data_IF_911799673325
#
_entry.id   IF_911799673325
#
_cell.length_a   1.000
_cell.length_b   1.000
_cell.length_c   1.000
_cell.angle_alpha   90.00
_cell.angle_beta   90.00
_cell.angle_gamma   90.00
#
_symmetry.space_group_name_H-M   'P 1'
#
loop_
_entity.id
_entity.type
_entity.pdbx_description
1 polymer ?
#
# COMPACT_ATOMS: atom_id res chain seq x y z
N UNK A 1 48.21 19.73 -140.07
CA UNK A 1 48.62 20.82 -139.04
C UNK A 1 47.67 20.36 -137.98
N UNK A 2 48.58 20.25 -136.60
CA UNK A 2 47.85 20.32 -135.69
C UNK A 2 49.15 20.89 -134.42
N UNK A 3 48.14 22.42 -133.93
CA UNK A 3 48.48 23.02 -132.84
C UNK A 3 48.51 22.37 -131.92
N UNK A 4 49.60 21.83 -130.70
CA UNK A 4 48.80 21.77 -129.32
C UNK A 4 49.20 22.90 -128.45
N UNK A 5 48.36 23.57 -127.97
CA UNK A 5 48.74 24.42 -126.82
C UNK A 5 48.83 24.12 -125.76
N UNK A 6 49.97 24.28 -125.22
CA UNK A 6 49.93 24.03 -123.42
C UNK A 6 50.33 25.13 -123.15
N UNK A 7 49.17 25.76 -122.29
CA UNK A 7 49.34 26.72 -121.50
C UNK A 7 49.83 26.40 -119.72
N UNK A 8 50.92 27.02 -119.52
CA UNK A 8 51.48 27.05 -117.99
C UNK A 8 51.16 28.54 -117.83
N UNK A 9 51.19 28.47 -116.06
CA UNK A 9 50.81 30.03 -115.79
C UNK A 9 52.09 30.22 -115.27
N UNK A 10 52.08 32.06 -115.31
CA UNK A 10 52.70 32.92 -115.16
C UNK A 10 54.19 33.09 -115.82
N UNK A 11 54.09 34.03 -116.67
CA UNK A 11 55.46 34.91 -116.69
C UNK A 11 56.75 34.18 -117.74
N UNK A 12 56.64 34.13 -119.32
CA UNK A 12 57.69 34.36 -119.87
C UNK A 12 57.63 33.21 -121.05
N UNK A 13 57.91 33.90 -122.64
CA UNK A 13 57.91 33.79 -123.77
C UNK A 13 57.40 32.48 -124.18
N UNK A 14 56.17 32.71 -125.29
CA UNK A 14 55.84 31.95 -126.19
C UNK A 14 56.65 31.22 -127.40
N UNK A 15 56.87 30.02 -126.58
CA UNK A 15 58.21 29.32 -128.12
C UNK A 15 57.07 28.63 -128.37
N UNK A 16 56.76 29.65 -130.06
CA UNK A 16 55.87 28.85 -131.12
C UNK A 16 56.46 27.60 -132.12
N UNK A 17 57.25 26.43 -131.00
CA UNK A 17 57.54 25.24 -132.28
C UNK A 17 57.01 24.75 -132.91
N UNK A 18 56.94 25.49 -134.10
CA UNK A 18 56.99 25.03 -136.00
C UNK A 18 57.25 23.71 -135.83
N UNK A 19 56.42 22.11 -135.44
CA UNK A 19 57.06 20.93 -135.64
C UNK A 19 56.36 21.00 -137.02
N UNK A 20 57.30 20.93 -137.87
CA UNK A 20 57.46 20.09 -139.38
C UNK A 20 56.87 19.03 -138.55
N UNK A 21 55.54 18.26 -138.96
CA UNK A 21 55.54 17.30 -138.98
C UNK A 21 56.43 16.22 -139.94
N UNK A 22 57.46 15.92 -139.69
CA UNK A 22 58.18 14.84 -140.48
C UNK A 22 57.68 14.07 -141.68
N UNK A 23 57.55 14.67 -142.72
CA UNK A 23 56.73 13.84 -143.65
C UNK A 23 56.69 12.22 -143.75
N UNK A 24 55.59 11.80 -143.49
CA UNK A 24 55.99 10.05 -143.31
C UNK A 24 56.46 9.46 -144.79
N UNK A 25 58.13 8.69 -143.77
CA UNK A 25 58.79 8.61 -144.89
C UNK A 25 58.51 7.10 -145.36
N UNK A 26 57.71 6.35 -144.73
CA UNK A 26 56.33 5.37 -145.91
C UNK A 26 55.41 6.23 -146.07
N UNK A 27 55.34 6.61 -147.40
CA UNK A 27 54.51 6.46 -147.80
C UNK A 27 54.24 6.68 -149.90
N UNK A 28 53.21 6.42 -150.47
CA UNK A 28 53.20 6.82 -151.86
C UNK A 28 54.31 7.30 -152.30
N UNK A 29 54.78 8.55 -151.90
CA UNK A 29 55.63 9.09 -152.31
C UNK A 29 57.34 9.14 -152.08
N UNK A 30 56.88 8.23 -151.29
CA UNK A 30 58.96 7.88 -151.23
C UNK A 30 59.16 6.74 -151.82
N UNK A 31 57.96 5.74 -151.80
CA UNK A 31 58.01 4.44 -152.92
C UNK A 31 58.02 5.20 -153.67
N UNK A 32 57.27 5.90 -154.78
CA UNK A 32 57.07 6.30 -155.74
C UNK A 32 58.54 6.84 -155.70
N UNK A 33 59.44 7.56 -155.07
CA UNK A 33 60.64 8.01 -155.07
C UNK A 33 61.98 6.65 -155.43
N UNK A 34 61.63 5.69 -154.81
CA UNK A 34 62.61 4.63 -154.85
C UNK A 34 62.31 3.57 -156.29
N UNK A 35 60.93 4.21 -156.75
CA UNK A 35 61.00 3.38 -158.11
C UNK A 35 61.62 4.55 -159.21
N UNK A 36 61.77 5.78 -158.74
CA UNK A 36 61.75 6.57 -159.99
C UNK A 36 63.60 6.48 -160.01
N UNK A 37 64.16 6.12 -158.93
CA UNK A 37 65.64 5.55 -158.86
C UNK A 37 66.37 4.93 -159.60
N UNK A 38 65.37 3.15 -158.97
CA UNK A 38 65.41 2.20 -160.17
C UNK A 38 65.03 2.67 -161.67
N UNK A 39 64.38 3.20 -162.11
CA UNK A 39 63.85 3.13 -163.17
C UNK A 39 65.30 4.45 -163.93
N UNK A 40 65.56 5.25 -163.12
CA UNK A 40 67.18 5.85 -164.16
C UNK A 40 68.14 5.00 -163.44
N UNK A 41 68.27 4.18 -163.22
CA UNK A 41 69.45 3.11 -162.58
C UNK A 41 68.97 2.39 -163.92
N UNK A 42 68.24 1.64 -164.36
CA UNK A 42 67.73 0.95 -165.66
C UNK A 42 67.99 1.65 -166.59
N UNK A 43 67.67 2.77 -166.82
CA UNK A 43 67.47 3.94 -168.27
C UNK A 43 69.38 4.01 -167.91
N UNK A 44 70.04 4.14 -167.29
CA UNK A 44 71.55 4.70 -167.43
C UNK A 44 72.57 2.99 -167.80
N UNK A 45 71.83 1.87 -167.13
CA UNK A 45 72.71 0.69 -167.73
C UNK A 45 72.15 0.75 -168.94
N UNK A 46 70.55 0.32 -169.44
CA UNK A 46 70.28 0.70 -171.01
C UNK A 46 70.90 1.60 -171.88
N UNK A 47 71.58 2.66 -171.28
CA UNK A 47 72.57 3.89 -172.26
C UNK A 47 73.58 3.28 -172.43
N UNK A 48 74.16 2.14 -170.80
CA UNK A 48 75.11 1.71 -170.97
C UNK A 48 76.07 0.57 -171.90
N UNK A 49 75.06 -0.36 -172.04
CA UNK A 49 74.33 -1.31 -172.90
C UNK A 49 74.48 -1.04 -174.87
N UNK A 50 73.67 0.43 -175.08
CA UNK A 50 73.64 0.97 -175.99
C UNK A 50 75.04 1.49 -176.37
N UNK A 51 75.66 1.95 -175.66
CA UNK A 51 77.28 2.63 -175.66
C UNK A 51 78.41 1.32 -175.60
N UNK A 52 77.78 0.16 -175.40
CA UNK A 52 78.98 -0.78 -175.54
C UNK A 52 78.83 -1.42 -177.00
N UNK A 53 77.33 -1.78 -177.61
CA UNK A 53 76.65 -2.44 -178.85
C UNK A 53 76.93 -1.59 -180.08
N UNK A 54 76.67 0.14 -179.59
CA UNK A 54 77.10 0.76 -181.29
C UNK A 54 78.72 0.20 -181.99
N UNK A 55 78.23 0.31 -182.94
CA UNK A 55 79.02 -0.01 -183.75
C UNK A 55 79.95 0.61 -184.15
N UNK A 56 81.44 0.50 -184.47
CA UNK A 56 82.65 1.29 -184.48
C UNK A 56 82.67 2.31 -185.55
N UNK A 57 81.94 2.20 -186.57
CA UNK A 57 81.65 2.85 -188.00
C UNK A 57 81.51 4.62 -187.26
N UNK A 58 81.08 4.76 -186.09
CA UNK A 58 81.01 6.32 -185.75
C UNK A 58 82.23 7.03 -185.03
N UNK A 59 83.23 6.37 -185.24
CA UNK A 59 84.50 7.48 -185.10
C UNK A 59 85.38 7.25 -186.31
N UNK A 60 85.17 8.65 -186.98
CA UNK A 60 86.10 8.96 -188.32
C UNK A 60 87.36 8.58 -187.95
N UNK A 61 88.00 8.42 -187.16
CA UNK A 61 89.72 8.02 -187.15
C UNK A 61 89.54 6.28 -186.43
N UNK A 62 90.52 5.95 -187.46
CA UNK A 62 90.75 4.45 -187.34
C UNK A 62 91.80 4.29 -186.42
N UNK A 63 92.09 3.91 -184.99
CA UNK A 63 92.86 3.67 -184.52
C UNK A 63 92.16 2.02 -183.21
N UNK A 64 92.83 1.09 -183.51
CA UNK A 64 92.09 -0.09 -182.53
C UNK A 64 92.45 0.41 -180.80
N UNK A 65 93.09 1.83 -180.65
CA UNK A 65 93.23 2.34 -179.23
C UNK A 65 91.94 3.13 -178.76
N UNK A 66 91.06 3.27 -179.94
CA UNK A 66 89.26 3.57 -179.36
C UNK A 66 88.34 2.48 -178.64
N UNK A 67 88.76 1.32 -179.03
CA UNK A 67 88.00 0.41 -178.37
C UNK A 67 88.27 0.05 -176.79
N UNK A 68 89.60 0.00 -176.73
CA UNK A 68 89.90 0.10 -175.39
C UNK A 68 89.49 0.83 -174.51
N UNK A 69 89.76 2.22 -174.75
CA UNK A 69 89.46 3.36 -174.55
C UNK A 69 88.32 3.47 -173.99
N UNK A 70 87.12 3.17 -174.87
CA UNK A 70 85.70 2.59 -174.73
C UNK A 70 85.18 1.70 -173.86
N UNK A 71 85.54 0.74 -173.78
CA UNK A 71 85.51 -0.32 -172.43
C UNK A 71 86.13 0.02 -171.31
N UNK A 72 87.03 1.10 -171.57
CA UNK A 72 87.46 1.39 -169.94
C UNK A 72 86.20 2.48 -169.80
N UNK A 73 85.93 3.61 -170.39
CA UNK A 73 84.49 4.41 -170.31
C UNK A 73 83.87 3.92 -169.76
N UNK A 74 83.44 2.55 -170.23
CA UNK A 74 82.04 1.91 -170.39
C UNK A 74 82.05 1.21 -168.71
N UNK A 75 83.46 0.66 -168.40
CA UNK A 75 83.65 0.07 -167.27
C UNK A 75 83.97 1.45 -166.10
N UNK A 76 84.20 2.37 -166.62
CA UNK A 76 84.26 3.61 -165.53
C UNK A 76 82.84 4.12 -164.96
N UNK A 77 82.32 4.05 -166.09
CA UNK A 77 80.90 4.62 -165.77
C UNK A 77 79.99 3.72 -165.26
N UNK A 78 80.40 1.86 -165.39
CA UNK A 78 79.51 1.38 -164.77
C UNK A 78 79.65 1.49 -163.30
N UNK A 79 81.49 1.70 -162.81
CA UNK A 79 81.73 1.77 -161.67
C UNK A 79 80.90 3.23 -160.58
N UNK A 80 80.88 4.17 -161.92
CA UNK A 80 79.88 5.52 -161.52
C UNK A 80 78.35 5.23 -161.14
N UNK A 81 78.16 4.41 -162.25
CA UNK A 81 76.45 3.92 -162.23
C UNK A 81 76.53 2.84 -160.87
N UNK A 82 77.33 2.17 -160.32
CA UNK A 82 77.01 1.47 -159.38
C UNK A 82 76.86 2.09 -157.75
N UNK A 83 78.61 3.41 -157.68
CA UNK A 83 78.69 3.84 -156.34
C UNK A 83 77.59 4.65 -156.72
N UNK A 84 76.91 4.97 -157.80
CA UNK A 84 75.59 6.12 -157.20
C UNK A 84 74.47 5.73 -157.05
N UNK A 85 74.05 4.15 -157.51
CA UNK A 85 72.99 3.26 -157.04
C UNK A 85 73.44 3.16 -155.21
N UNK A 86 74.46 2.83 -155.18
CA UNK A 86 74.87 2.58 -153.46
C UNK A 86 74.82 3.14 -153.01
N UNK A 87 74.80 4.69 -153.07
CA UNK A 87 74.82 5.77 -152.59
C UNK A 87 73.24 5.98 -152.32
N UNK A 88 72.31 6.21 -153.32
CA UNK A 88 70.76 6.40 -153.05
C UNK A 88 70.30 5.55 -152.14
N UNK A 89 70.69 4.19 -152.74
CA UNK A 89 70.48 3.07 -151.84
C UNK A 89 70.35 3.41 -150.48
N UNK A 90 71.70 3.90 -150.03
CA UNK A 90 71.71 3.96 -148.33
C UNK A 90 71.73 5.29 -148.12
N UNK A 91 71.38 5.96 -148.82
CA UNK A 91 70.99 7.52 -148.22
C UNK A 91 68.86 7.40 -147.87
N UNK A 92 68.46 6.02 -148.56
CA UNK A 92 67.35 5.71 -148.52
C UNK A 92 66.69 4.97 -147.45
N UNK A 93 67.48 4.15 -147.23
CA UNK A 93 67.93 3.29 -145.73
C UNK A 93 68.20 3.39 -144.58
N UNK A 94 69.35 4.83 -144.61
CA UNK A 94 69.64 6.20 -143.41
C UNK A 94 68.03 6.77 -143.31
N UNK A 95 67.55 7.25 -144.58
CA UNK A 95 66.47 8.21 -144.38
C UNK A 95 64.93 6.80 -143.68
N UNK A 96 65.15 6.15 -144.08
CA UNK A 96 63.88 5.09 -143.17
C UNK A 96 64.07 4.50 -141.69
N UNK A 97 64.88 4.30 -141.64
CA UNK A 97 65.64 3.57 -139.91
C UNK A 97 65.72 5.39 -139.04
N UNK A 98 66.05 6.38 -139.75
CA UNK A 98 65.67 7.52 -138.82
C UNK A 98 64.40 8.22 -138.95
N UNK A 99 63.39 7.54 -140.06
CA UNK A 99 61.64 8.34 -139.90
C UNK A 99 60.93 6.88 -138.76
N UNK A 100 62.11 5.28 -138.46
CA UNK A 100 61.43 4.60 -138.03
C UNK A 100 61.64 4.76 -135.84
N UNK A 101 63.17 5.50 -136.27
CA UNK A 101 63.74 6.09 -134.90
C UNK A 101 62.80 7.61 -134.63
N UNK A 102 62.66 8.14 -134.98
CA UNK A 102 61.68 9.21 -134.80
C UNK A 102 60.28 9.19 -134.40
N UNK A 103 59.38 7.75 -135.08
CA UNK A 103 58.02 7.66 -134.85
C UNK A 103 58.42 6.79 -133.39
N UNK A 104 59.65 5.86 -133.28
CA UNK A 104 59.36 5.11 -131.95
C UNK A 104 59.75 6.25 -130.53
N UNK A 105 60.24 7.47 -131.39
CA UNK A 105 61.01 8.32 -129.91
C UNK A 105 59.38 9.18 -129.78
N UNK A 106 58.77 9.21 -130.73
CA UNK A 106 57.58 10.11 -130.39
C UNK A 106 56.23 9.28 -129.91
N UNK A 107 55.97 8.29 -130.05
CA UNK A 107 55.52 6.92 -129.56
C UNK A 107 56.04 6.99 -127.61
N UNK A 108 57.23 7.06 -127.60
CA UNK A 108 57.84 7.06 -126.31
C UNK A 108 56.93 8.46 -125.48
N UNK A 109 57.32 9.82 -126.44
CA UNK A 109 57.34 10.99 -125.60
C UNK A 109 55.55 10.74 -125.01
N UNK A 110 54.94 10.31 -126.25
CA UNK A 110 53.20 10.40 -125.80
C UNK A 110 53.33 9.32 -124.91
N UNK A 111 53.38 8.34 -124.58
CA UNK A 111 53.32 7.14 -123.69
C UNK A 111 53.65 8.15 -122.22
N UNK A 112 55.59 8.83 -122.36
CA UNK A 112 55.80 9.52 -121.18
C UNK A 112 54.93 10.42 -120.28
N UNK A 113 53.95 11.28 -121.65
CA UNK A 113 52.63 12.47 -121.20
C UNK A 113 51.81 11.68 -120.89
N UNK A 114 51.28 10.57 -121.33
CA UNK A 114 50.16 10.06 -121.01
C UNK A 114 50.66 9.73 -119.21
N UNK A 115 51.70 9.18 -119.13
CA UNK A 115 51.89 8.49 -117.75
C UNK A 115 52.41 9.65 -116.96
N UNK A 116 52.77 11.18 -117.28
CA UNK A 116 52.55 12.11 -116.38
C UNK A 116 51.27 12.62 -116.09
N UNK A 117 50.29 12.74 -117.01
CA UNK A 117 49.07 13.25 -116.71
C UNK A 117 48.43 12.26 -115.84
N UNK A 118 48.19 10.30 -115.66
CA UNK A 118 48.29 9.84 -114.92
C UNK A 118 48.64 10.14 -113.57
N UNK A 119 49.91 11.07 -113.13
CA UNK A 119 50.34 10.20 -112.08
C UNK A 119 50.04 11.84 -111.49
N UNK A 120 49.67 12.96 -112.34
CA UNK A 120 49.43 14.37 -111.61
C UNK A 120 47.82 13.93 -111.12
N UNK A 121 46.89 13.45 -112.30
CA UNK A 121 45.90 12.74 -111.43
C UNK A 121 45.67 11.90 -110.25
N UNK A 122 47.01 11.33 -109.82
CA UNK A 122 47.07 10.12 -108.78
C UNK A 122 47.36 11.07 -107.62
N UNK A 123 48.50 12.12 -107.84
CA UNK A 123 48.65 13.18 -106.87
C UNK A 123 47.13 13.94 -106.91
N UNK A 124 46.64 15.04 -107.63
CA UNK A 124 45.64 15.62 -107.27
C UNK A 124 44.42 14.87 -106.33
N UNK A 125 44.31 13.14 -106.76
CA UNK A 125 43.68 12.68 -105.83
C UNK A 125 43.63 12.37 -104.38
N UNK A 126 44.98 12.04 -104.14
CA UNK A 126 45.94 12.23 -103.04
C UNK A 126 45.69 12.96 -102.36
N UNK A 127 45.80 14.16 -102.50
CA UNK A 127 45.93 15.58 -101.83
C UNK A 127 44.27 15.98 -101.59
N UNK A 128 43.34 15.28 -102.44
CA UNK A 128 42.52 15.24 -101.99
C UNK A 128 41.62 14.82 -100.85
N UNK A 129 42.50 13.62 -101.09
CA UNK A 129 41.95 12.49 -100.22
C UNK A 129 42.60 12.99 -98.76
N UNK A 130 43.98 13.54 -98.16
CA UNK A 130 44.64 13.87 -97.83
C UNK A 130 43.48 15.12 -97.00
N UNK A 131 43.06 15.87 -97.83
CA UNK A 131 42.61 17.23 -96.84
C UNK A 131 40.80 16.74 -96.36
N UNK A 132 40.82 15.85 -97.41
CA UNK A 132 39.06 14.96 -96.08
C UNK A 132 39.45 14.42 -94.89
N UNK A 133 40.93 13.61 -95.42
CA UNK A 133 41.34 13.10 -93.87
C UNK A 133 41.98 14.24 -92.50
N UNK A 134 41.76 15.24 -93.25
CA UNK A 134 42.46 16.64 -92.02
C UNK A 134 41.35 17.41 -91.55
N UNK A 135 40.26 17.42 -92.37
CA UNK A 135 38.70 18.05 -92.19
C UNK A 135 38.39 17.32 -91.40
N UNK A 136 38.24 15.85 -91.21
CA UNK A 136 37.62 14.54 -90.57
C UNK A 136 38.06 14.71 -89.18
N UNK A 137 39.83 14.90 -89.02
CA UNK A 137 40.30 14.90 -87.60
C UNK A 137 40.44 15.78 -86.86
N UNK A 138 40.15 17.42 -88.07
CA UNK A 138 39.91 18.71 -87.05
C UNK A 138 38.49 18.53 -86.73
N UNK A 139 37.64 18.18 -87.52
CA UNK A 139 36.02 17.92 -86.40
C UNK A 139 36.17 16.76 -85.01
N UNK A 140 36.84 15.33 -85.41
CA UNK A 140 37.12 15.09 -84.40
C UNK A 140 37.47 15.46 -83.33
N UNK A 141 38.73 15.97 -83.20
CA UNK A 141 39.07 17.01 -82.54
C UNK A 141 38.32 18.35 -81.92
N UNK A 142 37.76 18.72 -82.61
CA UNK A 142 36.71 20.02 -82.03
C UNK A 142 35.59 18.83 -81.05
N UNK A 143 35.18 17.95 -81.59
CA UNK A 143 34.09 17.01 -81.08
C UNK A 143 34.84 16.99 -79.45
N UNK A 144 35.72 15.82 -79.47
CA UNK A 144 36.64 15.64 -78.31
C UNK A 144 36.81 16.94 -77.16
N UNK A 145 36.98 18.49 -78.04
CA UNK A 145 37.44 19.34 -76.80
C UNK A 145 35.93 19.98 -76.60
N UNK A 146 34.87 19.49 -76.98
CA UNK A 146 33.85 20.15 -76.73
C UNK A 146 33.30 19.25 -75.84
N UNK A 147 33.54 17.94 -76.03
CA UNK A 147 33.17 16.53 -74.26
C UNK A 147 34.06 16.82 -73.55
N UNK A 148 35.49 17.40 -73.58
CA UNK A 148 36.28 17.49 -72.57
C UNK A 148 35.40 18.77 -71.97
N UNK A 149 35.18 19.48 -72.49
CA UNK A 149 34.88 21.29 -71.89
C UNK A 149 33.65 20.48 -71.07
N UNK A 150 32.50 19.78 -71.90
CA UNK A 150 31.51 19.92 -70.56
C UNK A 150 31.89 18.58 -69.52
N UNK A 151 32.73 17.92 -69.83
CA UNK A 151 33.07 17.01 -68.53
C UNK A 151 33.84 17.66 -67.39
N UNK A 152 34.97 18.56 -67.41
CA UNK A 152 35.14 19.54 -66.58
C UNK A 152 34.09 20.56 -66.33
N UNK A 153 33.28 20.52 -66.85
CA UNK A 153 32.11 21.40 -66.22
C UNK A 153 31.83 20.85 -65.11
N UNK A 154 31.05 19.15 -65.33
CA UNK A 154 30.79 18.50 -64.64
C UNK A 154 31.51 18.37 -63.79
N UNK A 155 33.03 18.05 -63.68
CA UNK A 155 33.59 17.61 -62.19
C UNK A 155 33.38 18.58 -61.29
N UNK A 156 33.78 19.96 -61.90
CA UNK A 156 33.63 21.43 -61.10
C UNK A 156 32.10 21.55 -60.59
N UNK A 157 30.64 21.01 -61.15
CA UNK A 157 30.01 21.19 -60.51
C UNK A 157 29.91 20.11 -59.08
N UNK A 158 30.38 19.09 -59.46
CA UNK A 158 30.28 18.10 -58.31
C UNK A 158 31.14 18.24 -57.23
N UNK A 159 32.73 19.04 -57.33
CA UNK A 159 33.25 19.29 -57.24
C UNK A 159 32.83 20.60 -55.58
N UNK A 160 32.07 21.23 -56.30
CA UNK A 160 30.63 22.20 -55.96
C UNK A 160 30.37 21.68 -54.49
N UNK A 161 29.30 20.92 -54.95
CA UNK A 161 28.16 19.82 -54.81
C UNK A 161 29.18 18.79 -53.29
N UNK A 162 30.17 18.43 -53.71
CA UNK A 162 30.59 18.19 -52.56
C UNK A 162 31.18 19.04 -51.17
N UNK A 163 31.75 20.38 -52.02
CA UNK A 163 32.13 20.92 -50.85
C UNK A 163 30.67 21.64 -49.97
N UNK A 164 29.67 21.53 -50.94
CA UNK A 164 28.17 21.46 -49.69
C UNK A 164 27.72 20.62 -49.20
N UNK A 165 28.06 19.53 -49.79
CA UNK A 165 27.69 18.07 -48.64
C UNK A 165 28.55 18.36 -47.61
N UNK A 166 29.91 18.72 -47.72
CA UNK A 166 30.72 18.56 -46.90
C UNK A 166 30.65 19.57 -45.52
N UNK A 167 30.10 21.06 -45.99
CA UNK A 167 29.29 21.85 -44.88
C UNK A 167 28.21 21.21 -44.46
N UNK A 168 27.38 20.87 -44.70
CA UNK A 168 26.22 20.53 -44.80
C UNK A 168 26.20 18.91 -43.35
N UNK A 169 26.90 18.39 -43.72
CA UNK A 169 27.67 17.11 -42.92
C UNK A 169 28.46 17.82 -41.51
N UNK A 170 28.84 19.09 -41.64
CA UNK A 170 29.50 19.78 -40.24
C UNK A 170 29.05 20.53 -39.37
N UNK A 171 27.81 21.06 -40.17
CA UNK A 171 26.95 21.34 -39.31
C UNK A 171 26.10 20.32 -38.49
N UNK A 172 25.67 19.28 -39.13
CA UNK A 172 24.95 18.18 -39.00
C UNK A 172 25.47 17.70 -37.49
N UNK A 173 26.93 17.59 -37.83
CA UNK A 173 27.52 16.78 -36.43
C UNK A 173 27.81 18.06 -35.73
N UNK A 174 27.94 19.13 -35.57
CA UNK A 174 27.90 20.02 -34.69
C UNK A 174 26.33 20.00 -34.04
N UNK A 175 25.63 20.33 -34.56
CA UNK A 175 23.91 19.70 -33.87
C UNK A 175 23.64 18.88 -32.85
N UNK A 176 24.80 17.68 -33.74
CA UNK A 176 24.20 16.53 -32.84
C UNK A 176 25.15 16.52 -31.77
N UNK A 177 26.21 16.98 -31.72
CA UNK A 177 27.22 17.36 -30.66
C UNK A 177 26.68 18.15 -29.45
N UNK A 178 25.50 19.34 -29.82
CA UNK A 178 24.63 20.08 -29.02
C UNK A 178 23.67 19.52 -28.50
N UNK A 179 22.83 18.70 -29.10
CA UNK A 179 21.92 17.81 -28.81
C UNK A 179 22.04 16.79 -27.83
N UNK A 180 23.34 15.98 -27.92
CA UNK A 180 24.12 15.18 -27.14
C UNK A 180 24.46 15.60 -25.89
N UNK A 181 25.08 16.88 -25.57
CA UNK A 181 25.49 18.20 -24.33
C UNK A 181 24.17 18.16 -23.74
N UNK A 182 23.22 18.83 -24.36
CA UNK A 182 21.96 18.90 -23.94
C UNK A 182 20.93 18.32 -23.43
N UNK A 183 20.99 16.49 -23.93
CA UNK A 183 20.95 15.47 -23.90
C UNK A 183 21.20 14.76 -21.74
N UNK A 184 22.68 15.31 -22.10
CA UNK A 184 23.54 14.93 -20.91
C UNK A 184 22.91 16.33 -19.73
N UNK A 185 22.88 17.28 -20.16
CA UNK A 185 22.68 18.01 -18.98
C UNK A 185 21.44 17.91 -18.70
N UNK A 186 20.06 17.45 -19.40
CA UNK A 186 18.98 17.44 -19.21
C UNK A 186 18.87 15.96 -18.30
N UNK A 187 19.58 15.03 -18.36
CA UNK A 187 19.65 13.57 -17.76
C UNK A 187 20.19 13.55 -16.37
N UNK A 188 21.34 15.27 -16.08
CA UNK A 188 21.50 15.34 -14.72
C UNK A 188 20.80 16.24 -14.23
N UNK A 189 19.99 17.00 -14.98
CA UNK A 189 18.90 17.57 -14.03
C UNK A 189 17.57 16.68 -13.29
N UNK A 190 17.61 15.98 -14.51
CA UNK A 190 16.55 14.79 -14.11
C UNK A 190 16.80 13.74 -12.83
N UNK A 191 18.26 13.56 -12.69
CA UNK A 191 18.62 12.68 -12.26
C UNK A 191 18.86 13.59 -10.06
N UNK A 192 19.39 14.94 -10.73
CA UNK A 192 19.19 15.52 -9.51
C UNK A 192 18.09 15.60 -8.75
N UNK A 193 17.14 15.89 -9.52
CA UNK A 193 15.73 16.76 -9.10
C UNK A 193 14.75 14.89 -8.25
N UNK A 194 14.94 13.77 -9.12
CA UNK A 194 14.67 12.41 -8.74
C UNK A 194 15.59 12.15 -6.90
N UNK A 195 16.68 12.45 -7.26
CA UNK A 195 17.62 12.33 -5.77
C UNK A 195 17.72 13.08 -5.23
N UNK A 196 16.68 14.35 -4.71
CA UNK A 196 16.22 15.46 -3.93
C UNK A 196 14.79 15.18 -3.68
N UNK A 197 13.38 14.52 -4.34
CA UNK A 197 12.84 13.45 -4.33
C UNK A 197 12.41 12.52 -3.15
N UNK A 198 13.74 11.72 -3.73
CA UNK A 198 14.25 10.42 -3.45
C UNK A 198 14.36 10.64 -1.48
N UNK A 199 15.18 11.71 -1.28
CA UNK A 199 15.35 12.06 -0.18
C UNK A 199 14.30 12.86 0.77
N UNK A 200 13.73 13.45 0.38
CA UNK A 200 12.02 13.87 0.60
C UNK A 200 11.35 12.75 1.20
N UNK A 201 11.15 12.25 0.10
CA UNK A 201 10.01 11.08 0.74
C UNK A 201 11.43 9.92 1.82
N UNK A 202 11.87 10.18 1.49
CA UNK A 202 12.64 9.09 3.06
C UNK A 202 12.35 9.86 4.44
N UNK A 203 12.31 11.45 4.13
CA UNK A 203 12.13 11.95 4.92
C UNK A 203 10.88 12.58 5.85
N UNK A 204 9.50 12.19 4.76
CA UNK A 204 8.29 12.22 4.78
C UNK A 204 8.16 10.80 5.63
N UNK A 205 8.63 10.05 5.01
CA UNK A 205 8.58 8.59 5.73
C UNK A 205 9.03 8.36 7.00
N UNK A 206 10.21 8.65 7.74
CA UNK A 206 11.05 9.04 8.67
C UNK A 206 9.99 10.02 9.96
N UNK A 207 9.31 10.49 9.38
CA UNK A 207 7.90 11.76 9.82
C UNK A 207 6.75 10.93 10.25
N UNK A 208 6.30 10.32 9.15
CA UNK A 208 5.50 9.62 9.33
C UNK A 208 5.77 8.82 10.37
N UNK A 209 6.34 7.91 10.23
CA UNK A 209 6.82 6.78 11.23
C UNK A 209 6.70 7.18 12.96
N UNK A 210 7.16 8.61 13.42
CA UNK A 210 7.56 8.94 14.66
C UNK A 210 6.00 9.82 14.96
N UNK A 211 5.29 9.83 14.01
CA UNK A 211 4.32 10.57 14.07
C UNK A 211 2.72 9.59 14.58
N UNK A 212 3.23 8.19 13.82
CA UNK A 212 2.70 7.10 14.61
C UNK A 212 3.19 6.39 15.36
N UNK A 213 4.14 6.48 15.74
CA UNK A 213 5.29 5.98 16.83
C UNK A 213 4.31 6.74 18.02
N UNK A 214 4.45 8.29 17.99
CA UNK A 214 4.03 9.12 18.80
C UNK A 214 2.07 9.32 19.34
N UNK A 215 2.04 8.77 18.41
CA UNK A 215 0.07 8.72 18.44
C UNK A 215 -0.08 7.52 19.16
N UNK A 216 0.63 6.46 18.62
CA UNK A 216 0.65 4.55 19.24
C UNK A 216 1.12 5.28 20.85
N UNK A 217 1.93 5.62 21.25
CA UNK A 217 2.61 5.95 22.38
C UNK A 217 1.58 6.75 23.42
N UNK A 218 0.54 7.97 22.55
CA UNK A 218 -0.61 8.14 23.42
C UNK A 218 -1.55 7.70 23.57
N UNK A 219 -1.88 6.43 22.68
CA UNK A 219 -3.37 6.19 22.87
C UNK A 219 -2.76 4.76 24.13
N UNK A 220 -1.75 4.66 24.02
CA UNK A 220 -1.62 3.77 25.30
C UNK A 220 -1.17 4.04 26.61
N UNK A 221 -1.00 5.50 26.66
CA UNK A 221 -0.62 6.42 27.91
C UNK A 221 -1.91 6.74 28.22
N UNK A 222 -3.51 7.13 27.17
CA UNK A 222 -4.37 7.06 27.35
C UNK A 222 -5.53 5.81 27.60
N UNK A 223 -5.15 4.86 27.66
CA UNK A 223 -5.74 3.40 27.73
C UNK A 223 -5.31 2.96 29.04
N UNK A 224 -4.03 3.46 29.62
CA UNK A 224 -3.43 3.24 30.46
C UNK A 224 -4.00 3.95 31.87
N UNK A 225 -3.83 5.17 31.77
CA UNK A 225 -4.79 6.33 32.44
C UNK A 225 -6.45 6.29 32.80
N UNK A 226 -6.55 5.19 31.68
CA UNK A 226 -8.18 5.52 31.40
C UNK A 226 -8.33 3.69 32.27
N UNK A 227 -7.62 2.95 32.23
CA UNK A 227 -7.56 1.61 32.77
C UNK A 227 -7.32 1.82 34.65
N UNK A 228 -6.50 2.61 35.17
CA UNK A 228 -6.10 3.08 36.18
C UNK A 228 -7.29 3.87 36.92
N UNK A 229 -8.05 4.73 36.01
CA UNK A 229 -9.14 5.34 36.89
C UNK A 229 -10.12 4.38 36.68
N UNK A 230 -10.58 3.63 35.54
CA UNK A 230 -11.65 2.68 36.14
C UNK A 230 -11.36 1.95 37.27
N UNK A 231 -10.34 1.33 37.84
CA UNK A 231 -9.99 0.60 38.86
C UNK A 231 -10.08 1.65 39.93
N UNK A 232 -9.19 2.48 39.48
CA UNK A 232 -10.25 2.90 40.97
C UNK A 232 -11.48 3.63 41.11
N UNK A 233 -11.98 4.16 40.07
CA UNK A 233 -13.47 3.72 40.26
C UNK A 233 -14.08 2.58 40.89
N UNK A 234 -13.46 1.51 40.81
CA UNK A 234 -13.91 0.23 40.95
C UNK A 234 -13.89 0.21 42.88
N UNK A 235 -12.38 0.77 43.10
CA UNK A 235 -12.06 0.77 44.51
C UNK A 235 -13.07 1.58 45.07
N UNK A 236 -13.55 2.56 44.61
CA UNK A 236 -14.47 3.41 45.24
C UNK A 236 -15.93 2.70 45.32
N UNK A 237 -16.23 2.13 44.32
CA UNK A 237 -17.57 1.40 44.30
C UNK A 237 -17.69 0.92 45.41
N UNK A 238 -16.57 -0.51 45.40
CA UNK A 238 -16.57 -1.21 46.88
C UNK A 238 -16.59 -0.58 47.97
N UNK A 239 -15.50 -0.07 48.54
CA UNK A 239 -15.84 0.86 49.44
C UNK A 239 -17.13 1.67 49.56
N UNK A 240 -18.01 2.48 48.97
CA UNK A 240 -19.22 2.92 48.97
C UNK A 240 -20.14 1.78 48.74
N UNK A 241 -20.05 0.49 48.44
CA UNK A 241 -20.57 -1.14 48.58
C UNK A 241 -20.52 -1.47 50.18
N UNK A 242 -19.27 -1.53 50.36
CA UNK A 242 -18.78 -2.05 51.74
C UNK A 242 -20.02 -1.07 53.05
N UNK A 243 -20.02 0.41 52.56
CA UNK A 243 -20.20 1.61 53.47
C UNK A 243 -22.04 0.93 53.43
N UNK A 244 -22.54 1.26 52.26
CA UNK A 244 -23.69 0.31 52.13
C UNK A 244 -24.81 -0.87 52.93
N UNK A 245 -23.37 -1.61 52.87
CA UNK A 245 -24.22 -2.96 53.87
C UNK A 245 -23.60 -2.66 54.75
N UNK A 246 -22.65 -1.86 55.52
CA UNK A 246 -22.46 -2.01 56.75
C UNK A 246 -23.62 -0.84 57.59
N UNK A 247 -24.20 0.07 56.50
CA UNK A 247 -24.88 0.87 56.65
C UNK A 247 -26.94 -0.05 57.10
N UNK A 248 -26.75 -0.83 56.14
CA UNK A 248 -27.83 -2.15 56.29
C UNK A 248 -27.67 -2.39 57.77
N UNK A 249 -26.37 -3.24 58.06
CA UNK A 249 -26.25 -4.06 58.82
C UNK A 249 -26.98 -3.51 60.33
N UNK A 250 -26.24 -2.15 60.04
CA UNK A 250 -26.65 -1.03 61.46
C UNK A 250 -27.74 -0.52 61.71
N UNK A 251 -28.99 -0.73 60.33
CA UNK A 251 -29.91 -0.44 60.49
C UNK A 251 -30.59 -1.82 60.59
N UNK A 252 -30.49 -2.83 60.53
CA UNK A 252 -30.59 -4.59 60.71
C UNK A 252 -30.53 -4.43 62.28
N UNK A 253 -29.72 -3.88 62.75
CA UNK A 253 -29.09 -4.04 64.22
C UNK A 253 -30.24 -3.39 64.81
N UNK A 254 -29.82 -1.73 64.72
CA UNK A 254 -31.11 -0.92 65.19
C UNK A 254 -32.53 -1.41 65.43
N UNK A 255 -33.09 -1.56 64.31
CA UNK A 255 -34.41 -2.70 64.38
C UNK A 255 -34.12 -3.66 65.04
N UNK A 256 -33.35 -4.44 65.05
CA UNK A 256 -33.36 -5.64 66.31
C UNK A 256 -33.03 -4.57 67.59
N UNK A 257 -32.37 -4.12 68.22
CA UNK A 257 -31.88 -3.45 69.18
C UNK A 257 -34.18 -2.52 69.44
N UNK A 258 -34.14 -2.35 69.05
CA UNK A 258 -35.91 -1.17 68.99
C UNK A 258 -37.02 -2.87 69.10
N UNK A 259 -36.45 -3.43 68.22
CA UNK A 259 -37.76 -4.52 68.59
C UNK A 259 -37.64 -5.31 69.99
N UNK A 260 -36.12 -5.00 70.76
CA UNK A 260 -35.84 -5.51 72.15
C UNK A 260 -36.48 -5.09 72.80
N UNK A 261 -35.98 -3.24 73.05
CA UNK A 261 -36.62 -2.39 73.80
C UNK A 261 -37.75 -2.15 74.05
N UNK A 262 -38.70 -2.44 72.63
CA UNK A 262 -39.93 -2.69 72.48
C UNK A 262 -40.73 -3.78 73.79
N UNK A 263 -39.87 -5.00 73.56
CA UNK A 263 -40.23 -6.32 74.62
C UNK A 263 -40.00 -5.98 76.36
N UNK A 264 -39.03 -5.01 75.99
CA UNK A 264 -38.28 -4.95 77.46
C UNK A 264 -39.60 -3.93 78.15
N UNK A 265 -39.67 -2.95 77.26
CA UNK A 265 -41.05 -2.01 77.20
C UNK A 265 -42.25 -2.75 77.65
N UNK A 266 -42.49 -3.43 77.10
CA UNK A 266 -44.07 -4.01 77.36
C UNK A 266 -43.63 -5.39 78.38
N UNK A 267 -42.76 -6.16 78.90
CA UNK A 267 -42.24 -6.62 80.08
C UNK A 267 -42.52 -5.32 81.17
N UNK A 268 -41.92 -4.13 81.19
CA UNK A 268 -41.86 -3.58 82.19
C UNK A 268 -43.15 -3.06 82.43
N UNK A 269 -43.77 -2.88 81.51
CA UNK A 269 -45.24 -2.34 81.78
C UNK A 269 -46.31 -3.51 82.30
N UNK A 270 -45.82 -4.55 81.97
CA UNK A 270 -46.61 -5.68 82.79
C UNK A 270 -46.26 -5.71 84.22
N UNK A 271 -45.13 -5.40 84.30
CA UNK A 271 -44.42 -5.82 86.07
C UNK A 271 -45.29 -4.29 86.90
N UNK A 272 -45.05 -2.96 85.61
CA UNK A 272 -46.40 -2.58 86.50
C UNK A 272 -47.69 -2.30 86.83
N UNK A 273 -47.97 -3.00 85.88
CA UNK A 273 -49.67 -3.25 86.42
C UNK A 273 -49.94 -4.51 87.28
N UNK A 274 -48.49 -5.23 87.54
CA UNK A 274 -48.84 -6.26 88.51
C UNK A 274 -48.64 -5.48 90.22
N UNK A 275 -47.63 -4.55 90.06
CA UNK A 275 -47.20 -3.79 91.32
C UNK A 275 -48.26 -2.70 91.33
N UNK A 276 -48.83 -2.50 90.12
CA UNK A 276 -50.48 -1.59 90.47
C UNK A 276 -51.77 -2.02 91.25
N UNK A 277 -51.93 -3.66 91.18
CA UNK A 277 -52.66 -4.24 91.19
C UNK A 277 -52.46 -4.64 92.53
N UNK A 278 -51.47 -5.21 92.99
CA UNK A 278 -50.80 -5.58 94.61
C UNK A 278 -50.71 -3.82 95.42
N UNK A 279 -50.92 -3.04 95.26
CA UNK A 279 -51.08 -2.04 95.94
C UNK A 279 -52.43 -1.18 95.58
N UNK A 280 -53.40 -1.82 95.03
CA UNK A 280 -55.07 -1.30 95.23
C UNK A 280 -55.39 -2.14 96.16
N UNK A 281 -54.94 -3.66 95.70
CA UNK A 281 -55.44 -4.68 96.65
C UNK A 281 -54.64 -4.65 98.51
N UNK A 282 -53.84 -3.77 98.82
CA UNK A 282 -52.95 -3.44 99.84
C UNK A 282 -54.18 -2.00 100.21
N UNK A 283 -54.27 -1.45 99.68
CA UNK A 283 -55.69 -0.27 99.81
C UNK A 283 -57.11 -0.55 100.49
N UNK A 284 -57.20 -1.88 100.23
CA UNK A 284 -58.31 -2.21 99.89
C UNK A 284 -58.65 -2.98 101.38
N UNK A 285 -57.76 -3.75 102.22
CA UNK A 285 -57.48 -3.56 103.35
C UNK A 285 -57.04 -2.91 104.49
N UNK A 286 -56.46 -2.14 103.88
CA UNK A 286 -56.13 -0.73 104.76
C UNK A 286 -57.77 0.29 104.96
N UNK A 287 -58.51 -0.42 104.10
CA UNK A 287 -60.21 1.10 104.00
C UNK A 287 -61.19 -0.36 105.04
N UNK A 288 -60.56 -1.73 104.83
CA UNK A 288 -61.88 -2.42 105.98
C UNK A 288 -61.03 -2.23 107.47
N UNK A 289 -59.82 -2.11 107.25
CA UNK A 289 -59.24 -2.30 108.64
C UNK A 289 -59.52 -1.02 109.38
N UNK A 290 -60.16 0.02 108.78
CA UNK A 290 -60.54 1.83 109.19
C UNK A 290 -61.75 1.20 109.40
N UNK A 291 -62.77 0.97 108.70
CA UNK A 291 -64.22 0.79 109.34
C UNK A 291 -64.30 -0.31 110.60
N UNK A 292 -63.30 -1.20 110.91
CA UNK A 292 -63.36 -2.25 112.04
C UNK A 292 -63.10 -1.30 113.73
N UNK A 293 -62.05 -0.41 112.26
CA UNK A 293 -61.48 0.53 114.35
C UNK A 293 -62.45 1.27 114.91
N UNK A 294 -63.55 2.20 113.51
CA UNK A 294 -64.67 3.06 114.25
C UNK A 294 -66.04 2.23 115.07
N UNK A 295 -66.31 1.31 114.16
CA UNK A 295 -66.99 0.06 115.31
C UNK A 295 -67.20 -0.25 116.43
N UNK A 296 -65.35 -0.51 116.57
CA UNK A 296 -65.12 -0.92 118.11
C UNK A 296 -64.82 0.88 118.86
N UNK A 297 -64.95 1.81 118.32
CA UNK A 297 -64.96 2.87 119.25
C UNK A 297 -66.21 3.34 119.54
N UNK A 298 -67.29 3.09 118.73
CA UNK A 298 -68.80 3.28 119.25
C UNK A 298 -69.15 2.30 120.29
N UNK A 299 -68.52 1.15 120.34
CA UNK A 299 -69.16 0.43 121.95
C UNK A 299 -68.66 0.87 123.50
N UNK A 300 -67.41 0.93 122.70
CA UNK A 300 -66.76 1.89 123.80
C UNK A 300 -67.38 2.85 124.45
N UNK A 301 -67.92 3.74 123.86
CA UNK A 301 -68.63 4.82 124.16
C UNK A 301 -70.00 4.69 124.71
N UNK A 302 -70.75 3.42 124.35
CA UNK A 302 -72.11 3.09 124.81
C UNK A 302 -71.61 2.74 126.14
N UNK A 303 -70.72 1.81 126.58
CA UNK A 303 -70.52 1.13 127.77
C UNK A 303 -70.07 1.74 129.22
N UNK A 304 -69.59 3.10 128.77
CA UNK A 304 -69.37 4.47 129.50
C UNK A 304 -70.47 5.60 129.77
N UNK A 305 -71.19 5.03 129.09
CA UNK A 305 -72.68 5.86 129.61
C UNK A 305 -73.58 5.39 130.83
N UNK A 306 -73.65 3.47 130.35
CA UNK A 306 -74.26 2.81 131.24
C UNK A 306 -73.37 2.27 132.62
N UNK A 307 -72.02 2.72 132.61
CA UNK A 307 -71.59 2.54 133.95
C UNK A 307 -71.46 3.81 134.52
N UNK A 308 -72.07 5.44 134.16
CA UNK A 308 -71.99 5.87 134.30
C UNK A 308 -73.43 6.67 135.46
N UNK A 309 -74.72 5.52 135.20
CA UNK A 309 -75.91 5.58 135.53
C UNK A 309 -75.86 4.56 136.42
N UNK A 310 -75.30 3.59 137.19
CA UNK A 310 -75.09 2.63 137.88
C UNK A 310 -74.20 3.06 139.03
N UNK A 311 -73.53 3.88 138.77
CA UNK A 311 -72.41 4.89 140.03
C UNK A 311 -73.19 6.24 140.82
N UNK A 312 -74.21 6.29 139.87
CA UNK A 312 -75.19 7.59 140.57
C UNK A 312 -76.19 6.83 141.49
N UNK A 313 -77.03 5.64 140.73
CA UNK A 313 -77.39 5.17 141.93
C UNK A 313 -76.99 4.02 143.05
N UNK A 314 -75.85 4.01 142.80
CA UNK A 314 -74.76 3.53 144.34
C UNK A 314 -74.95 4.90 145.37
N UNK A 315 -74.89 5.43 145.04
CA UNK A 315 -74.89 7.28 145.82
C UNK A 315 -75.74 7.39 146.42
N UNK A 316 -76.95 7.51 145.77
CA UNK A 316 -78.35 7.86 146.06
C UNK A 316 -78.88 6.75 147.49
N UNK A 317 -78.55 5.77 147.26
CA UNK A 317 -79.47 4.41 148.33
C UNK A 317 -78.71 4.69 149.99
N UNK A 318 -77.37 5.33 149.79
CA UNK A 318 -76.86 5.58 151.54
C UNK A 318 -75.87 5.38 151.86
N UNK A 319 -75.25 4.52 151.03
CA UNK A 319 -73.43 4.26 151.22
C UNK A 319 -73.14 3.49 152.49
N UNK A 320 -71.89 4.00 152.81
CA UNK A 320 -70.90 2.77 154.01
C UNK A 320 -71.31 3.11 155.06
N UNK A 321 -72.25 4.34 155.49
CA UNK A 321 -72.32 4.46 156.93
C UNK A 321 -73.43 3.46 157.08
N UNK A 322 -74.12 2.86 156.38
CA UNK A 322 -75.34 2.06 156.36
C UNK A 322 -74.80 0.60 156.87
N UNK A 323 -73.77 0.32 156.47
CA UNK A 323 -73.28 -1.17 156.02
C UNK A 323 -72.30 -0.91 157.75
N UNK A 324 -71.94 -0.33 158.21
CA UNK A 324 -71.34 -0.22 159.57
C UNK A 324 -72.21 -0.06 161.49
N UNK A 325 -73.65 0.65 160.70
CA UNK A 325 -74.35 0.21 162.11
C UNK A 325 -74.51 -0.90 162.42
N UNK A 326 -74.49 -1.61 161.07
CA UNK A 326 -75.85 -3.16 161.22
C UNK A 326 -74.61 -4.45 161.58
N UNK A 327 -73.49 -4.09 161.28
CA UNK A 327 -72.45 -4.90 161.83
C UNK A 327 -72.24 -5.32 163.56
N UNK A 328 -72.71 -3.76 164.09
CA UNK A 328 -72.36 -3.58 165.47
C UNK A 328 -73.29 -4.10 166.57
N UNK A 329 -74.52 -4.01 165.67
CA UNK A 329 -75.74 -4.44 166.91
C UNK A 329 -75.97 -5.73 167.00
N UNK A 330 -75.09 -6.72 165.69
CA UNK A 330 -75.66 -8.24 165.63
C UNK A 330 -74.60 -9.48 166.97
N UNK A 331 -73.44 -8.22 167.33
CA UNK A 331 -72.89 -9.24 168.02
C UNK A 331 -72.54 -9.66 169.53
N UNK A 332 -74.13 -8.84 170.32
CA UNK A 332 -73.98 -9.24 171.67
C UNK A 332 -75.35 -9.14 172.56
N UNK A 333 -75.99 -9.71 172.11
CA UNK A 333 -77.60 -10.58 172.50
C UNK A 333 -78.30 -11.75 172.10
N UNK A 334 -77.68 -12.76 172.12
CA UNK A 334 -77.19 -13.95 172.84
C UNK A 334 -78.83 -14.01 173.20
N UNK A 335 -78.92 -15.78 173.29
CA UNK A 335 -80.59 -16.33 173.81
C UNK A 335 -81.78 -15.75 173.03
N UNK A 336 -83.05 -16.43 173.02
CA UNK A 336 -83.84 -15.96 172.25
C UNK A 336 -84.08 -16.27 170.85
N UNK A 337 -84.80 -17.67 170.49
CA UNK A 337 -85.92 -18.06 169.93
C UNK A 337 -86.52 -17.47 169.11
N UNK A 338 -86.34 -17.81 167.86
CA UNK A 338 -87.90 -18.80 167.08
C UNK A 338 -87.70 -18.68 165.89
N UNK A 339 -88.86 -19.53 164.86
CA UNK A 339 -88.46 -20.80 164.94
C UNK A 339 -89.08 -20.83 163.68
N UNK A 340 -88.95 -21.96 162.60
CA UNK A 340 -89.63 -22.61 161.52
C UNK A 340 -90.73 -22.28 160.62
N UNK A 341 -90.73 -22.47 159.44
CA UNK A 341 -90.31 -23.83 158.89
C UNK A 341 -91.14 -24.32 157.74
N UNK A 342 -91.15 -25.20 157.10
CA UNK A 342 -92.40 -25.65 155.50
C UNK A 342 -91.85 -26.11 154.52
N UNK A 343 -91.41 -27.07 154.49
CA UNK A 343 -91.72 -28.58 154.08
C UNK A 343 -91.80 -28.71 152.37
N UNK A 344 -91.42 -29.46 151.89
CA UNK A 344 -91.12 -31.22 152.05
C UNK A 344 -90.26 -31.91 151.42
N UNK A 345 -90.11 -33.01 151.63
CA UNK A 345 -88.99 -33.71 151.17
C UNK A 345 -89.30 -34.99 150.44
N UNK A 346 -89.10 -36.12 149.52
CA UNK A 346 -88.32 -37.24 149.70
C UNK A 346 -87.18 -37.85 149.07
N UNK A 347 -86.27 -38.49 149.43
CA UNK A 347 -85.81 -39.40 149.68
C UNK A 347 -85.16 -40.39 148.66
N UNK A 348 -84.17 -41.35 149.04
CA UNK A 348 -84.02 -42.63 148.54
C UNK A 348 -82.80 -42.88 147.33
N UNK A 349 -81.68 -42.98 148.18
CA UNK A 349 -80.80 -44.47 148.42
C UNK A 349 -80.26 -44.54 146.87
N UNK A 350 -78.89 -45.72 148.04
CA UNK A 350 -77.94 -46.56 147.09
C UNK A 350 -77.15 -45.94 145.86
N UNK A 351 -75.50 -45.81 146.29
CA UNK A 351 -74.60 -46.35 147.45
C UNK A 351 -74.30 -47.86 146.85
N UNK A 352 -72.65 -47.88 146.85
CA UNK A 352 -72.38 -48.99 146.60
C UNK A 352 -70.78 -49.06 145.69
N UNK A 353 -69.60 -48.47 146.25
CA UNK A 353 -67.85 -49.47 145.83
C UNK A 353 -67.64 -49.03 144.72
N UNK A 354 -66.23 -48.18 144.40
CA UNK A 354 -65.23 -48.56 145.24
C UNK A 354 -64.14 -49.63 143.99
N UNK A 355 -63.18 -48.60 143.54
CA UNK A 355 -61.99 -49.23 143.96
C UNK A 355 -60.69 -48.05 143.58
N UNK A 356 -60.10 -46.91 143.42
CA UNK A 356 -58.92 -46.15 143.36
C UNK A 356 -59.25 -45.32 142.25
N UNK A 357 -58.86 -44.23 141.82
CA UNK A 357 -58.59 -43.05 142.99
C UNK A 357 -57.63 -41.90 142.20
N UNK A 358 -58.32 -40.77 141.87
CA UNK A 358 -57.17 -39.46 141.34
C UNK A 358 -57.84 -38.08 140.78
N UNK A 359 -57.78 -36.97 140.73
CA UNK A 359 -58.61 -35.76 140.45
C UNK A 359 -57.93 -35.05 138.89
N UNK A 360 -58.50 -34.43 138.39
CA UNK A 360 -58.27 -33.87 136.97
C UNK A 360 -58.24 -32.81 137.09
N UNK A 361 -57.33 -31.64 136.00
CA UNK A 361 -56.89 -30.48 136.14
C UNK A 361 -56.40 -30.02 134.40
N UNK A 362 -57.26 -28.46 134.27
CA UNK A 362 -57.11 -27.47 132.84
C UNK A 362 -56.34 -25.87 133.00
N UNK A 363 -55.89 -26.39 131.33
CA UNK A 363 -55.01 -24.78 131.10
C UNK A 363 -55.99 -23.86 130.97
N UNK A 364 -57.53 -23.82 130.52
CA UNK A 364 -58.27 -23.10 130.16
C UNK A 364 -59.77 -23.58 130.40
N UNK A 365 -60.65 -22.15 130.29
CA UNK A 365 -62.14 -22.59 130.69
C UNK A 365 -63.09 -23.51 129.54
N UNK A 366 -63.97 -24.17 130.33
CA UNK A 366 -64.37 -25.55 129.92
C UNK A 366 -65.87 -25.55 129.08
N UNK A 367 -66.07 -25.06 128.01
CA UNK A 367 -67.07 -25.65 127.45
C UNK A 367 -67.83 -26.22 127.46
N UNK A 368 -69.15 -26.57 127.03
CA UNK A 368 -70.03 -27.70 127.39
C UNK A 368 -69.82 -29.38 126.52
N UNK A 369 -68.63 -29.23 126.15
CA UNK A 369 -68.29 -30.60 125.57
C UNK A 369 -67.32 -31.24 125.91
N UNK A 370 -67.31 -31.97 126.86
CA UNK A 370 -66.55 -32.90 127.92
C UNK A 370 -65.82 -34.11 127.57
N UNK A 371 -65.07 -33.93 125.44
CA UNK A 371 -64.63 -35.05 125.24
C UNK A 371 -62.99 -34.99 124.64
N UNK A 372 -62.40 -34.04 125.21
CA UNK A 372 -61.02 -34.11 124.91
C UNK A 372 -59.89 -34.12 125.45
N UNK A 373 -59.10 -35.52 125.30
CA UNK A 373 -58.77 -36.30 126.09
C UNK A 373 -56.76 -35.98 126.39
N UNK A 374 -56.44 -34.83 125.23
CA UNK A 374 -55.11 -34.85 125.69
C UNK A 374 -54.62 -33.67 126.11
N UNK A 375 -55.56 -33.25 127.32
CA UNK A 375 -55.16 -32.40 128.03
C UNK A 375 -55.45 -32.37 129.45
N UNK A 376 -54.63 -33.47 129.86
CA UNK A 376 -54.67 -34.20 131.43
C UNK A 376 -52.96 -34.41 131.89
N UNK A 377 -52.55 -34.38 132.95
CA UNK A 377 -51.50 -34.70 134.09
C UNK A 377 -51.98 -35.04 135.32
N UNK A 378 -51.40 -36.27 136.05
CA UNK A 378 -51.51 -36.98 137.07
C UNK A 378 -51.21 -36.37 137.94
N UNK A 379 -51.01 -36.38 139.20
CA UNK A 379 -50.55 -36.44 140.79
C UNK A 379 -50.34 -37.29 142.16
N UNK A 380 -49.76 -37.90 142.05
CA UNK A 380 -49.71 -39.32 143.19
C UNK A 380 -50.34 -38.49 144.59
N UNK A 381 -50.75 -39.03 145.06
CA UNK A 381 -51.82 -38.75 146.68
C UNK A 381 -50.55 -39.52 148.16
N UNK A 382 -49.83 -38.69 148.14
CA UNK A 382 -48.89 -38.73 149.34
C UNK A 382 -48.63 -37.57 149.70
N UNK A 383 -48.96 -36.71 150.27
CA UNK A 383 -49.04 -35.33 150.65
C UNK A 383 -49.87 -34.50 150.93
N UNK A 384 -49.99 -33.88 152.52
CA UNK A 384 -50.97 -32.75 152.70
C UNK A 384 -51.06 -31.28 152.00
N UNK A 385 -52.92 -31.24 152.12
CA UNK A 385 -53.26 -30.44 150.89
C UNK A 385 -52.47 -29.26 150.56
N UNK A 386 -51.46 -28.81 151.54
CA UNK A 386 -50.70 -27.85 151.54
C UNK A 386 -49.80 -27.16 150.04
N UNK A 387 -49.53 -29.12 150.04
CA UNK A 387 -48.84 -28.72 148.49
C UNK A 387 -49.18 -28.41 147.28
N UNK A 388 -50.73 -28.67 147.36
CA UNK A 388 -51.77 -28.61 146.43
C UNK A 388 -51.89 -27.00 146.00
N UNK A 389 -52.04 -26.24 146.81
CA UNK A 389 -52.07 -24.23 146.89
C UNK A 389 -50.51 -24.05 145.93
N UNK A 390 -49.45 -24.45 146.38
CA UNK A 390 -47.98 -24.23 146.14
C UNK A 390 -48.17 -24.22 144.26
N UNK A 391 -48.38 -25.14 144.02
CA UNK A 391 -48.26 -25.60 142.67
C UNK A 391 -49.38 -25.05 141.64
N UNK A 392 -51.16 -24.56 142.45
CA UNK A 392 -51.94 -23.87 141.69
C UNK A 392 -51.33 -22.40 141.26
N UNK A 393 -50.34 -21.97 142.00
CA UNK A 393 -50.33 -20.34 142.53
C UNK A 393 -48.93 -20.41 141.43
N UNK A 394 -48.24 -21.22 141.08
CA UNK A 394 -46.87 -21.02 140.21
C UNK A 394 -47.31 -21.19 138.31
N UNK A 395 -47.69 -21.92 138.09
CA UNK A 395 -48.39 -22.39 136.69
C UNK A 395 -49.75 -21.66 136.22
N UNK A 396 -50.82 -20.87 136.82
CA UNK A 396 -51.44 -20.66 136.17
C UNK A 396 -52.65 -21.04 135.00
N UNK A 397 -53.31 -22.36 136.22
CA UNK A 397 -54.37 -23.27 135.86
C UNK A 397 -55.61 -23.48 136.67
N UNK A 398 -56.49 -23.78 136.06
CA UNK A 398 -57.51 -23.39 136.36
C UNK A 398 -58.29 -24.85 136.93
N UNK A 399 -58.64 -24.83 138.00
CA UNK A 399 -59.88 -26.01 138.78
C UNK A 399 -61.26 -25.98 137.92
N UNK A 400 -61.68 -27.20 137.17
CA UNK A 400 -63.21 -27.17 136.75
C UNK A 400 -64.16 -27.90 137.63
N UNK A 401 -65.15 -27.52 138.27
CA UNK A 401 -66.41 -27.96 138.61
C UNK A 401 -66.91 -28.91 138.08
N UNK A 402 -67.07 -29.10 136.86
CA UNK A 402 -68.18 -29.70 136.30
C UNK A 402 -67.37 -30.92 136.19
N UNK A 403 -66.10 -31.52 135.96
CA UNK A 403 -65.32 -32.19 136.31
C UNK A 403 -65.51 -32.71 137.91
N UNK A 404 -65.95 -31.94 138.72
CA UNK A 404 -65.86 -32.57 140.16
C UNK A 404 -66.93 -32.94 140.53
N UNK A 405 -68.00 -32.97 139.35
CA UNK A 405 -69.83 -33.34 139.92
C UNK A 405 -70.19 -34.38 139.23
N UNK A 406 -69.46 -34.89 138.25
CA UNK A 406 -69.94 -36.07 137.38
C UNK A 406 -69.28 -37.04 137.51
N UNK A 407 -68.76 -37.28 138.61
CA UNK A 407 -67.98 -38.94 139.15
C UNK A 407 -69.09 -39.15 140.18
N UNK A 408 -69.91 -39.36 140.25
CA UNK A 408 -70.74 -40.09 141.12
C UNK A 408 -71.90 -40.73 139.93
N UNK A 409 -71.74 -40.60 138.72
CA UNK A 409 -71.95 -41.77 138.06
C UNK A 409 -71.46 -42.23 137.07
N UNK A 410 -70.61 -43.72 137.35
CA UNK A 410 -69.70 -44.06 136.39
C UNK A 410 -68.19 -43.53 136.17
N UNK A 411 -67.40 -43.55 136.97
CA UNK A 411 -66.62 -43.96 137.61
C UNK A 411 -65.71 -44.70 136.46
N UNK A 412 -64.96 -44.22 135.78
CA UNK A 412 -63.40 -44.20 135.03
C UNK A 412 -62.79 -42.71 135.73
N UNK A 413 -63.29 -42.60 137.42
CA UNK A 413 -62.70 -41.65 137.92
C UNK A 413 -62.21 -40.48 138.23
#
# INVERSE_FOLDING_TARGET
MVSTSISLPAEGAVVEVRRSVGGKMAGPEFDAAKQRIASVDALLGSCLDLLASAPSSLSLLKKRASKERRAEAIAQLQKERAALAAALTGMFDFASNRGAEAEMAMSRLLKSDQAVREAQAAKDTAEAALRRVNEASGRELSVRDEQLAVLQKQVQELEAEKHELQGSIAKLVRSKDNTSLKLKDLTFEYQSTADVAEREIRRLQAELKKAEEAREAGLMAANKESAEALSDKVKEQRTLQRRLDSMKNLADANKRQAEEARKQAEEAAERGRKQAEEAAAAAKRAAEAKAAREALTAELEALRREHGMLHSAFLAAGGVDKQLSAIRAAAAATAATTPRGGSKAPAGTRGGLRSRGGHCLHAGACGASANDINKLVTVPYEGSIEGLEAVVRQQKVFLCTDCMASDNSFLGA
#
